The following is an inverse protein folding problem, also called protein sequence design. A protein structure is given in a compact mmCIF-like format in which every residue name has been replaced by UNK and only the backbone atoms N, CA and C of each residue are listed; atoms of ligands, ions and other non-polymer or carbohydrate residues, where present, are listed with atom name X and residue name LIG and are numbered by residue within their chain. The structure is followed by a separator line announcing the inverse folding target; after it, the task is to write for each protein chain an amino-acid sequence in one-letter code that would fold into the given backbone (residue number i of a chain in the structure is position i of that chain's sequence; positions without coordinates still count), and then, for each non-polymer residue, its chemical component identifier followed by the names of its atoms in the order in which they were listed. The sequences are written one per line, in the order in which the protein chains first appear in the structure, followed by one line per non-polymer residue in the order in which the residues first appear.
data_IF_234640876186
#
_entry.id   IF_234640876186
#
_cell.length_a   1.000
_cell.length_b   1.000
_cell.length_c   1.000
_cell.angle_alpha   90.00
_cell.angle_beta   90.00
_cell.angle_gamma   90.00
#
_symmetry.space_group_name_H-M   'P 1'
#
loop_
_entity.id
_entity.type
_entity.pdbx_description
1 polymer ?
#
# COMPACT_ATOMS: atom_id res chain seq x y z
N UNK A 1 21.71 -16.14 -2.95
CA UNK A 1 20.86 -16.06 -1.60
C UNK A 1 20.11 -14.51 -2.32
N UNK A 2 18.68 -14.68 -1.91
CA UNK A 2 17.33 -13.82 -2.10
C UNK A 2 17.40 -12.48 -1.25
N UNK A 3 17.43 -10.82 -1.22
CA UNK A 3 17.49 -10.10 -0.64
C UNK A 3 16.72 -9.09 -1.31
N UNK A 4 15.81 -8.35 -0.02
CA UNK A 4 14.74 -7.24 -0.24
C UNK A 4 15.76 -5.90 -0.18
N UNK A 5 15.52 -4.88 -1.34
CA UNK A 5 16.33 -3.87 -1.79
C UNK A 5 15.36 -2.68 -2.17
N UNK A 6 15.92 -1.84 -1.99
CA UNK A 6 14.60 -0.53 -2.57
C UNK A 6 13.67 0.40 -1.07
N UNK A 7 13.80 0.60 -0.33
CA UNK A 7 13.44 1.25 0.46
C UNK A 7 13.47 2.56 0.37
N UNK A 8 13.87 3.28 -0.31
CA UNK A 8 14.11 4.38 -0.65
C UNK A 8 13.29 5.69 -0.98
N UNK A 9 11.95 4.91 -1.80
CA UNK A 9 11.09 5.52 -2.22
C UNK A 9 9.65 6.08 -1.01
N UNK A 10 9.11 5.12 0.42
CA UNK A 10 8.34 4.35 0.51
C UNK A 10 8.13 6.30 1.87
N UNK A 11 9.09 6.76 1.75
CA UNK A 11 9.08 8.22 2.79
C UNK A 11 7.61 8.85 2.13
N UNK A 12 6.95 9.20 3.35
CA UNK A 12 5.15 9.63 3.47
C UNK A 12 5.88 11.40 3.31
N UNK A 13 5.99 11.81 1.90
CA UNK A 13 6.16 13.23 1.81
C UNK A 13 5.62 13.92 2.53
N UNK A 14 6.40 14.48 3.82
CA UNK A 14 6.16 15.49 5.04
C UNK A 14 5.29 16.44 4.59
N UNK A 15 4.44 16.56 4.97
CA UNK A 15 3.34 17.12 4.69
C UNK A 15 3.67 18.52 5.44
N UNK A 16 4.02 19.42 4.11
CA UNK A 16 3.70 21.35 4.78
C UNK A 16 3.06 21.35 5.97
N UNK A 17 2.97 21.63 7.30
CA UNK A 17 2.34 22.25 8.19
C UNK A 17 1.09 23.53 7.63
N UNK A 18 1.91 23.96 6.56
CA UNK A 18 1.30 25.17 5.88
C UNK A 18 0.37 25.18 5.19
N UNK A 19 0.27 23.61 4.64
CA UNK A 19 -0.54 23.06 3.53
C UNK A 19 -1.33 21.74 3.74
N UNK A 20 -2.63 22.06 3.69
CA UNK A 20 -3.76 20.74 3.84
C UNK A 20 -3.57 20.33 2.81
N UNK A 21 -2.95 20.15 1.55
CA UNK A 21 -2.99 19.34 0.70
C UNK A 21 -2.88 18.25 0.99
N UNK A 22 -3.67 16.77 0.46
CA UNK A 22 -3.88 15.65 0.47
C UNK A 22 -2.55 14.96 0.44
N UNK A 23 -2.48 14.31 1.57
CA UNK A 23 -1.57 13.27 1.29
C UNK A 23 -1.48 11.99 0.42
N UNK A 24 -0.49 12.62 -0.35
CA UNK A 24 -0.87 11.65 -2.12
C UNK A 24 -0.24 10.61 -1.32
N UNK A 25 -0.70 9.88 -1.86
CA UNK A 25 0.03 7.99 -1.42
C UNK A 25 0.31 7.57 -2.86
N UNK A 26 1.53 7.08 -2.59
CA UNK A 26 1.77 6.53 -3.71
C UNK A 26 1.94 5.21 -3.43
N UNK A 27 1.84 4.58 -4.43
CA UNK A 27 2.64 3.33 -4.24
C UNK A 27 1.44 2.33 -5.38
N UNK A 28 1.68 0.56 -5.39
CA UNK A 28 0.62 -0.14 -6.63
C UNK A 28 -0.08 -0.84 -5.26
N UNK A 29 -1.54 -0.16 -5.89
CA UNK A 29 -2.42 -0.68 -5.03
C UNK A 29 -2.50 -2.10 -4.05
N UNK A 30 -2.71 -2.87 -4.79
CA UNK A 30 -2.31 -4.56 -3.88
C UNK A 30 -1.66 -4.42 -2.95
N UNK A 31 0.03 -3.77 -2.92
CA UNK A 31 0.51 -4.00 -1.94
C UNK A 31 0.40 -2.23 -0.53
N UNK A 32 -0.33 -1.75 -0.97
CA UNK A 32 -0.80 -0.72 -0.01
C UNK A 32 -1.73 -1.45 1.03
N UNK A 33 -1.30 -0.92 2.70
CA UNK A 33 -2.38 -1.56 3.61
C UNK A 33 -3.79 -0.53 3.37
N UNK A 34 -4.78 -0.87 3.95
CA UNK A 34 -6.02 -0.11 3.87
C UNK A 34 -5.91 1.26 4.60
N UNK A 35 -5.74 0.78 5.62
CA UNK A 35 -5.15 1.98 6.98
C UNK A 35 -4.40 3.20 6.36
N UNK A 36 -3.25 2.72 5.08
CA UNK A 36 -2.56 3.82 4.68
C UNK A 36 -3.68 4.53 3.72
N UNK A 37 -4.15 3.77 3.13
CA UNK A 37 -5.53 3.91 2.16
C UNK A 37 -6.19 5.32 2.98
N UNK A 38 -6.48 5.04 4.27
CA UNK A 38 -7.61 6.22 5.13
C UNK A 38 -6.94 7.68 4.91
N UNK A 39 -5.39 7.23 5.02
CA UNK A 39 -4.61 8.49 5.82
C UNK A 39 -4.82 8.76 6.91
N UNK A 40 -5.71 7.54 8.03
CA UNK A 40 -5.84 7.92 9.41
C UNK A 40 -5.06 7.47 10.16
N UNK A 41 -3.32 7.21 9.84
CA UNK A 41 -2.87 6.82 10.69
C UNK A 41 -1.13 7.24 9.67
N UNK A 42 -0.12 8.04 10.35
CA UNK A 42 1.13 7.97 10.21
C UNK A 42 1.97 6.28 9.68
N UNK A 43 2.48 6.26 8.52
CA UNK A 43 2.82 4.70 8.09
C UNK A 43 3.29 4.04 9.18
N UNK A 44 2.99 2.71 9.38
CA UNK A 44 2.97 1.97 10.67
C UNK A 44 3.81 0.74 10.15
N UNK A 45 4.78 0.16 10.71
CA UNK A 45 5.35 -1.47 10.59
C UNK A 45 4.03 -2.10 10.23
N UNK A 46 2.75 -2.20 10.25
CA UNK A 46 2.02 -3.25 9.86
C UNK A 46 1.46 -3.13 8.58
N UNK A 47 1.96 -1.67 7.61
CA UNK A 47 1.51 -1.43 6.58
C UNK A 47 2.92 -2.58 5.80
N UNK A 48 4.04 -2.14 6.29
CA UNK A 48 5.43 -3.15 5.90
C UNK A 48 4.86 -4.73 5.62
N UNK A 49 4.42 -5.44 6.49
CA UNK A 49 4.11 -6.27 7.11
C UNK A 49 2.88 -6.85 6.03
N UNK A 50 2.04 -6.25 5.70
CA UNK A 50 0.81 -6.40 4.51
C UNK A 50 1.49 -6.50 3.30
N UNK A 51 2.23 -5.21 3.38
CA UNK A 51 3.44 -5.29 1.76
C UNK A 51 3.80 -6.35 1.27
N UNK A 52 4.61 -6.99 2.69
CA UNK A 52 5.41 -8.54 2.59
C UNK A 52 4.58 -9.67 2.38
N UNK A 53 3.72 -9.49 2.90
CA UNK A 53 1.99 -10.78 3.40
C UNK A 53 1.48 -11.03 1.47
N UNK A 54 1.37 -9.57 0.78
CA UNK A 54 1.28 -9.92 -0.53
C UNK A 54 2.29 -10.73 -1.74
N UNK A 55 3.70 -9.92 -1.51
CA UNK A 55 4.66 -10.19 -2.29
C UNK A 55 5.14 -12.00 -1.84
N UNK A 56 5.16 -12.19 -0.82
CA UNK A 56 5.01 -14.03 -0.43
C UNK A 56 4.07 -14.79 -1.24
N UNK A 57 2.93 -14.01 -1.01
CA UNK A 57 1.74 -14.63 -1.34
C UNK A 57 1.25 -14.95 -3.26
N UNK A 58 1.95 -13.89 -3.78
CA UNK A 58 2.33 -13.94 -5.34
C UNK A 58 3.64 -14.93 -5.21
N UNK A 59 4.46 -15.02 -4.64
CA UNK A 59 5.54 -15.65 -4.74
C UNK A 59 5.03 -17.49 -4.66
N UNK A 60 4.43 -17.44 -3.58
CA UNK A 60 3.90 -18.95 -3.55
C UNK A 60 2.72 -19.50 -4.79
N UNK A 61 2.23 -18.62 -5.23
CA UNK A 61 1.30 -18.87 -5.95
C UNK A 61 1.03 -18.70 -7.26
N UNK A 62 2.09 -17.55 -7.47
CA UNK A 62 2.18 -17.40 -9.08
C UNK A 62 1.01 -16.27 -8.90
N UNK A 63 -0.01 -15.87 -8.65
CA UNK A 63 -0.91 -15.17 -8.67
C UNK A 63 -1.16 -13.85 -8.38
N UNK A 64 -1.67 -12.78 -8.60
CA UNK A 64 -1.70 -11.54 -7.97
C UNK A 64 -2.61 -11.22 -7.10
N UNK A 65 -2.90 -11.05 -6.08
CA UNK A 65 -4.24 -10.68 -5.16
C UNK A 65 -5.25 -9.63 -6.57
N UNK A 66 -6.44 -9.28 -6.78
CA UNK A 66 -6.87 -8.62 -7.09
C UNK A 66 -6.65 -8.74 -8.96
N UNK A 67 -5.87 -9.67 -9.23
CA UNK A 67 -5.63 -9.61 -10.53
C UNK A 67 -6.50 -9.34 -11.92
N UNK A 68 -8.10 -9.41 -11.53
CA UNK A 68 -9.09 -9.64 -12.16
C UNK A 68 -10.08 -8.37 -11.94
N UNK A 69 -9.52 -7.45 -11.13
CA UNK A 69 -10.24 -6.00 -10.58
C UNK A 69 -9.26 -5.08 -10.88
N UNK A 70 -10.16 -4.22 -12.09
CA UNK A 70 -9.05 -2.97 -12.13
C UNK A 70 -9.14 -1.96 -10.82
N UNK A 71 -7.32 -1.54 -11.04
CA UNK A 71 -6.80 -1.02 -9.78
C UNK A 71 -7.47 0.45 -9.97
N UNK A 72 -8.25 1.46 -9.28
CA UNK A 72 -8.98 2.09 -9.34
C UNK A 72 -9.79 2.14 -7.97
N UNK A 73 -10.25 3.95 -8.05
CA UNK A 73 -10.34 4.35 -6.47
C UNK A 73 -12.24 3.78 -5.99
N UNK A 74 -12.45 2.64 -6.46
CA UNK A 74 -13.56 1.12 -6.40
C UNK A 74 -12.83 0.79 -5.86
N UNK A 75 -11.73 -0.11 -5.95
CA UNK A 75 -11.29 -0.91 -5.23
C UNK A 75 -10.33 -0.82 -3.93
N UNK A 76 -9.83 0.77 -3.92
CA UNK A 76 -9.18 1.70 -3.04
C UNK A 76 -10.70 1.55 -1.97
N UNK A 77 -11.47 2.27 -2.30
CA UNK A 77 -12.64 1.92 -1.21
C UNK A 77 -13.12 0.98 -0.49
N UNK A 78 -13.17 -0.39 -1.87
CA UNK A 78 -13.48 -1.64 -1.30
C UNK A 78 -12.57 -2.24 -0.23
N UNK A 79 -11.40 -2.09 -0.70
CA UNK A 79 -10.04 -2.41 0.74
C UNK A 79 -10.11 -1.76 1.97
N UNK A 80 -10.61 -0.22 1.85
CA UNK A 80 -10.95 0.63 2.90
C UNK A 80 -12.19 -0.18 3.78
N UNK A 81 -13.20 -0.90 3.19
CA UNK A 81 -14.05 -1.48 3.92
C UNK A 81 -14.51 -2.47 4.11
N UNK A 82 -12.92 -2.69 4.31
CA UNK A 82 -13.05 -4.84 4.29
C UNK A 82 -13.51 -5.58 3.54
N UNK A 83 -12.86 -5.65 2.33
CA UNK A 83 -13.01 -6.42 0.86
C UNK A 83 -12.16 -7.30 0.48
#
# INVERSE_FOLDING_TARGET
MSEISDFGLSKLIEANPNNSEIKNIFGVLPYIASEVLSGDKEYIRAADIYSFEIVFYKMVTGFLSYSNIPYNEDLTIKICNGL
#
